data_IF_107950685280
#
_entry.id   IF_107950685280
#
_cell.length_a   1.000
_cell.length_b   1.000
_cell.length_c   1.000
_cell.angle_alpha   90.00
_cell.angle_beta   90.00
_cell.angle_gamma   90.00
#
_symmetry.space_group_name_H-M   'P 1'
#
loop_
_entity.id
_entity.type
_entity.pdbx_description
1 polymer ?
#
# COMPACT_ATOMS: atom_id res chain seq x y z
N UNK A 1 -8.65 15.43 9.51
CA UNK A 1 -8.77 15.00 7.59
C UNK A 1 -7.38 14.60 6.60
N UNK A 2 -6.89 14.27 7.58
CA UNK A 2 -4.62 13.98 6.97
C UNK A 2 -4.69 12.77 5.91
N UNK A 3 -5.51 11.97 6.90
CA UNK A 3 -5.54 10.75 5.46
C UNK A 3 -5.65 10.62 4.33
N UNK A 4 -6.89 10.78 4.10
CA UNK A 4 -7.63 11.07 2.94
C UNK A 4 -6.75 11.68 1.80
N UNK A 5 -5.88 13.10 2.03
CA UNK A 5 -5.20 13.91 1.38
C UNK A 5 -4.00 12.81 1.02
N UNK A 6 -3.27 11.80 1.71
CA UNK A 6 -2.09 11.14 1.41
C UNK A 6 -2.54 9.98 0.87
N UNK A 7 -3.69 9.54 0.35
CA UNK A 7 -4.14 8.94 -0.32
C UNK A 7 -4.31 8.89 -1.80
N UNK A 8 -5.04 10.43 -2.05
CA UNK A 8 -4.89 11.29 -3.05
C UNK A 8 -3.83 11.71 -3.64
N UNK A 9 -2.66 11.99 -3.00
CA UNK A 9 -1.16 12.09 -3.31
C UNK A 9 -0.84 10.56 -4.32
N UNK A 10 -1.28 9.13 -3.05
CA UNK A 10 -1.09 8.04 -3.57
C UNK A 10 -1.39 7.70 -4.62
N UNK A 11 -2.82 7.74 -5.12
CA UNK A 11 -3.00 7.69 -5.96
C UNK A 11 -2.79 8.52 -7.31
N UNK A 12 -1.85 9.69 -7.52
CA UNK A 12 -1.45 10.42 -8.47
C UNK A 12 -0.55 10.31 -8.60
N UNK A 13 0.55 10.06 -8.19
CA UNK A 13 1.83 9.10 -8.26
C UNK A 13 1.71 7.53 -9.40
N UNK A 14 0.69 6.70 -8.41
CA UNK A 14 0.07 5.54 -9.31
C UNK A 14 -0.35 5.52 -10.83
N UNK A 15 -1.17 6.77 -10.51
CA UNK A 15 -1.37 6.49 -12.34
C UNK A 15 -0.82 6.55 -13.25
N UNK A 16 0.46 6.86 -13.17
CA UNK A 16 1.65 6.92 -14.19
C UNK A 16 2.89 6.20 -14.36
N UNK A 17 2.56 4.64 -13.83
CA UNK A 17 3.50 3.86 -13.89
C UNK A 17 2.79 2.50 -14.14
N UNK A 18 1.52 2.24 -15.11
CA UNK A 18 1.19 1.10 -14.92
C UNK A 18 0.21 0.14 -13.95
N UNK A 19 -1.08 -0.29 -14.20
CA UNK A 19 -2.53 -0.40 -14.04
C UNK A 19 -2.02 -1.51 -12.56
N UNK A 20 -1.20 -2.16 -12.67
CA UNK A 20 -1.04 -3.41 -11.58
C UNK A 20 -0.50 -2.93 -10.60
N UNK A 21 0.09 -2.01 -10.17
CA UNK A 21 1.09 -1.44 -9.46
C UNK A 21 0.06 -1.04 -8.27
N UNK A 22 -1.25 -0.20 -9.27
CA UNK A 22 -1.94 0.41 -7.63
C UNK A 22 -3.31 -0.81 -7.32
N UNK A 23 -3.33 -1.83 -7.89
CA UNK A 23 -3.80 -3.16 -7.43
C UNK A 23 -3.14 -4.04 -6.06
N UNK A 24 -1.84 -4.07 -6.55
CA UNK A 24 -0.70 -4.40 -5.23
C UNK A 24 -0.84 -3.83 -4.40
N UNK A 25 -0.97 -2.44 -3.99
CA UNK A 25 -0.71 -1.50 -3.30
C UNK A 25 -1.88 -1.36 -2.68
N UNK A 26 -2.98 -1.46 -3.13
CA UNK A 26 -4.45 -1.49 -2.50
C UNK A 26 -4.67 -2.59 -1.64
N UNK A 27 -4.21 -3.95 -2.24
CA UNK A 27 -3.84 -5.33 -1.94
C UNK A 27 -3.12 -5.03 -0.18
N UNK A 28 -1.99 -4.50 -0.59
CA UNK A 28 -0.84 -4.42 0.39
C UNK A 28 -1.49 -3.58 1.47
N UNK A 29 -2.13 -2.51 0.88
CA UNK A 29 -2.91 -1.32 2.10
C UNK A 29 -4.00 -2.03 3.03
N UNK A 30 -4.57 -3.06 2.54
CA UNK A 30 -5.62 -3.73 3.42
C UNK A 30 -5.40 -4.80 4.07
N UNK A 31 -4.53 -6.10 3.11
CA UNK A 31 -3.63 -6.53 4.67
C UNK A 31 -3.04 -6.16 5.51
N UNK A 32 -2.52 -5.39 4.74
CA UNK A 32 -1.64 -4.03 6.54
C UNK A 32 -2.54 -3.76 7.14
N UNK A 33 -3.80 -3.18 6.80
CA UNK A 33 -4.54 -2.99 7.69
C UNK A 33 -5.43 -3.53 8.92
N UNK A 34 -6.14 -4.84 7.98
CA UNK A 34 -6.79 -6.09 8.61
C UNK A 34 -5.61 -6.37 9.50
N UNK A 35 -4.29 -6.42 9.35
CA UNK A 35 -3.45 -6.93 10.22
C UNK A 35 -2.43 -6.07 11.14
N UNK A 36 -3.17 -4.84 11.32
CA UNK A 36 -3.07 -4.26 12.71
C UNK A 36 -1.77 -3.08 12.67
N UNK A 37 -1.88 -3.02 10.97
CA UNK A 37 -0.53 -1.90 10.54
C UNK A 37 -1.14 -0.49 11.03
N UNK A 38 -0.88 0.46 11.72
CA UNK A 38 -1.39 1.55 12.27
C UNK A 38 -0.04 2.82 11.47
N UNK A 39 -0.43 3.16 10.47
CA UNK A 39 -0.32 4.11 9.48
C UNK A 39 1.04 3.18 8.31
N UNK A 40 1.57 4.53 7.50
CA UNK A 40 2.81 4.08 6.30
C UNK A 40 3.88 3.34 6.66
N UNK A 41 4.20 3.69 7.56
CA UNK A 41 5.39 3.05 8.15
C UNK A 41 5.58 1.63 8.63
N UNK A 42 4.13 0.93 9.26
CA UNK A 42 3.64 -0.13 9.61
C UNK A 42 3.19 -0.93 8.20
N UNK A 43 2.79 -0.16 7.18
CA UNK A 43 2.46 -0.50 5.95
C UNK A 43 3.22 -1.09 5.17
N UNK A 44 4.59 -0.44 5.12
CA UNK A 44 5.80 -0.52 4.20
C UNK A 44 6.44 -1.63 4.97
N UNK A 45 6.61 -1.75 6.25
CA UNK A 45 7.05 -2.66 7.06
C UNK A 45 6.50 -3.75 6.81
N UNK A 46 5.40 -4.19 6.53
CA UNK A 46 4.82 -5.40 6.53
C UNK A 46 4.80 -5.77 5.07
N UNK A 47 5.09 -4.44 4.32
CA UNK A 47 5.33 -5.11 2.55
C UNK A 47 6.42 -5.53 2.44
N UNK A 48 7.30 -5.03 3.31
CA UNK A 48 9.00 -5.54 3.24
C UNK A 48 9.00 -6.94 3.45
N UNK A 49 8.68 -7.25 4.55
CA UNK A 49 8.30 -8.71 5.38
C UNK A 49 7.41 -9.59 4.40
N UNK A 50 6.57 -9.32 4.05
CA UNK A 50 5.42 -10.41 3.09
C UNK A 50 6.11 -10.07 1.30
N UNK A 51 6.50 -9.09 1.20
CA UNK A 51 7.25 -9.31 -0.46
C UNK A 51 7.91 -10.55 -0.86
N UNK A 52 8.27 -11.50 -0.17
CA UNK A 52 9.54 -12.63 -0.19
C UNK A 52 8.04 -13.83 -0.98
N UNK A 53 6.87 -13.55 0.22
CA UNK A 53 5.66 -13.89 0.09
C UNK A 53 4.87 -13.99 -1.48
N UNK A 54 4.64 -12.52 -1.53
CA UNK A 54 3.71 -11.76 -2.25
C UNK A 54 4.24 -11.86 -3.27
N UNK A 55 5.81 -12.49 -3.94
CA UNK A 55 6.16 -12.50 -5.63
C UNK A 55 6.24 -14.08 -5.48
N UNK A 56 5.44 -14.97 -5.08
CA UNK A 56 5.01 -16.15 -5.43
C UNK A 56 3.91 -16.92 -5.89
#
# INVERSE_FOLDING_TARGET
MALLSQISRLIGILSRKGLYLLEEILLLCVCAAISGADGWKSIAEFGRTKLNWLRK
#
